data_IF_096677719924
#
_entry.id   IF_096677719924
#
_cell.length_a   1.000
_cell.length_b   1.000
_cell.length_c   1.000
_cell.angle_alpha   90.00
_cell.angle_beta   90.00
_cell.angle_gamma   90.00
#
_symmetry.space_group_name_H-M   'P 1'
#
loop_
_entity.id
_entity.type
_entity.pdbx_description
1 polymer ?
#
# COMPACT_ATOMS: atom_id res chain seq x y z
N UNK A 1 4.65 64.58 -14.68
CA UNK A 1 4.18 65.08 -16.12
C UNK A 1 3.71 64.35 -16.65
N UNK A 2 2.08 64.05 -17.23
CA UNK A 2 1.11 63.59 -18.35
C UNK A 2 1.60 61.79 -18.21
N UNK A 3 0.64 61.02 -18.61
CA UNK A 3 -1.18 61.66 -19.17
C UNK A 3 -2.01 60.40 -18.69
N UNK A 4 -2.76 60.43 -18.37
CA UNK A 4 -4.30 59.81 -18.42
C UNK A 4 -4.15 58.70 -19.51
N UNK A 5 -4.83 57.56 -19.54
CA UNK A 5 -6.36 57.30 -20.50
C UNK A 5 -7.19 56.02 -19.82
N UNK A 6 -8.27 56.39 -19.16
CA UNK A 6 -9.63 55.37 -18.91
C UNK A 6 -10.23 55.94 -20.62
N UNK A 7 -10.94 54.79 -20.76
CA UNK A 7 -12.25 54.92 -21.56
C UNK A 7 -13.24 53.36 -21.62
N UNK A 8 -13.93 53.01 -20.44
CA UNK A 8 -15.14 52.80 -21.11
C UNK A 8 -15.78 52.18 -22.31
N UNK A 9 -16.54 50.97 -22.75
CA UNK A 9 -17.97 51.17 -22.18
C UNK A 9 -19.02 49.96 -22.13
N UNK A 10 -20.23 49.81 -22.08
CA UNK A 10 -21.38 49.04 -21.85
C UNK A 10 -21.71 47.87 -22.54
N UNK A 11 -22.83 47.26 -21.78
CA UNK A 11 -23.58 46.33 -22.22
C UNK A 11 -24.27 46.81 -23.60
N UNK A 12 -24.52 44.74 -24.31
CA UNK A 12 -26.03 44.53 -24.80
C UNK A 12 -26.13 43.10 -24.50
N UNK A 13 -27.08 42.53 -23.92
CA UNK A 13 -28.40 42.42 -24.17
C UNK A 13 -29.54 42.21 -25.65
N UNK A 14 -29.46 41.18 -25.44
CA UNK A 14 -30.36 40.58 -26.72
C UNK A 14 -31.15 39.81 -25.97
N UNK A 15 -32.36 40.31 -25.68
CA UNK A 15 -33.22 39.71 -25.13
C UNK A 15 -34.41 38.72 -25.99
N UNK A 16 -34.44 37.58 -26.02
CA UNK A 16 -35.54 36.75 -26.90
C UNK A 16 -36.51 35.79 -26.17
N UNK A 17 -37.19 36.39 -25.98
CA UNK A 17 -38.89 36.74 -25.95
C UNK A 17 -39.49 36.08 -26.56
N UNK A 18 -39.75 34.74 -26.58
CA UNK A 18 -41.17 33.63 -27.70
C UNK A 18 -41.74 33.40 -26.77
N UNK A 19 -43.23 34.11 -26.71
CA UNK A 19 -44.29 33.51 -25.82
C UNK A 19 -45.07 32.48 -27.08
N UNK A 20 -46.49 31.89 -26.16
CA UNK A 20 -47.10 31.31 -27.46
C UNK A 20 -47.04 29.85 -27.50
N UNK A 21 -47.29 28.87 -26.53
CA UNK A 21 -48.83 27.84 -26.33
C UNK A 21 -48.71 26.83 -27.39
N UNK A 22 -48.89 25.76 -27.20
CA UNK A 22 -49.90 25.03 -27.33
C UNK A 22 -49.99 23.78 -26.01
N UNK A 23 -51.60 23.31 -25.36
CA UNK A 23 -51.73 22.45 -24.50
C UNK A 23 -50.97 21.30 -25.35
N UNK A 24 -50.52 20.08 -25.16
CA UNK A 24 -51.03 18.79 -24.28
C UNK A 24 -50.54 17.70 -23.51
N UNK A 25 -51.46 17.54 -22.43
CA UNK A 25 -51.40 16.75 -21.11
C UNK A 25 -51.40 15.46 -21.82
N UNK A 26 -50.78 14.23 -21.35
CA UNK A 26 -51.23 12.85 -20.80
C UNK A 26 -50.71 12.97 -19.48
N UNK A 27 -52.09 12.56 -18.55
CA UNK A 27 -52.10 11.72 -17.26
C UNK A 27 -51.55 10.44 -17.73
N UNK A 28 -51.15 9.55 -17.20
CA UNK A 28 -50.74 8.51 -17.11
C UNK A 28 -49.56 7.81 -15.87
N UNK A 29 -49.76 7.44 -14.91
CA UNK A 29 -49.51 6.81 -13.40
C UNK A 29 -48.22 6.34 -14.03
N UNK A 30 -47.56 5.97 -12.90
CA UNK A 30 -46.02 5.73 -12.91
C UNK A 30 -45.73 4.05 -12.42
N UNK A 31 -45.39 3.51 -13.71
CA UNK A 31 -45.57 2.24 -13.84
C UNK A 31 -43.51 2.23 -12.87
N UNK A 32 -43.37 1.36 -12.31
CA UNK A 32 -41.95 0.95 -11.87
C UNK A 32 -41.66 0.32 -12.30
N UNK A 33 -40.16 0.13 -12.51
CA UNK A 33 -39.28 -0.88 -13.41
C UNK A 33 -38.83 -1.38 -12.23
N UNK A 34 -39.19 -2.35 -12.23
CA UNK A 34 -38.60 -3.73 -11.28
C UNK A 34 -37.10 -3.84 -11.60
N UNK A 35 -36.00 -3.41 -10.21
CA UNK A 35 -34.83 -3.51 -10.25
C UNK A 35 -33.93 -4.63 -11.33
N UNK A 36 -33.77 -4.73 -11.68
CA UNK A 36 -32.12 -5.38 -11.87
C UNK A 36 -30.96 -4.81 -12.81
N UNK A 37 -30.29 -3.70 -11.95
CA UNK A 37 -29.20 -3.32 -11.82
C UNK A 37 -28.41 -4.22 -11.99
N UNK A 38 -27.50 -4.75 -13.03
CA UNK A 38 -26.19 -5.08 -12.89
C UNK A 38 -25.48 -4.21 -12.26
N UNK A 39 -24.72 -4.81 -10.82
CA UNK A 39 -23.83 -4.06 -10.34
C UNK A 39 -22.57 -4.16 -11.22
N UNK A 40 -21.99 -3.53 -12.32
CA UNK A 40 -20.68 -3.80 -12.48
C UNK A 40 -20.35 -2.01 -12.09
N UNK A 41 -19.93 -1.91 -10.87
CA UNK A 41 -19.11 -0.58 -10.45
C UNK A 41 -17.66 -0.82 -9.88
N UNK A 42 -17.21 -1.34 -10.47
CA UNK A 42 -15.47 -0.63 -10.55
C UNK A 42 -15.34 0.35 -10.78
N UNK A 43 -14.42 1.06 -10.28
CA UNK A 43 -13.98 2.45 -10.47
C UNK A 43 -15.03 3.69 -10.27
N UNK A 44 -15.16 3.94 -9.00
CA UNK A 44 -15.32 5.58 -8.67
C UNK A 44 -15.08 5.75 -6.96
N UNK A 45 -14.92 6.58 -6.45
CA UNK A 45 -14.39 7.44 -5.06
C UNK A 45 -13.26 6.90 -3.99
N UNK A 46 -12.20 7.37 -4.86
CA UNK A 46 -10.93 7.39 -4.10
C UNK A 46 -10.30 8.96 -3.85
N UNK A 47 -11.21 9.37 -2.69
CA UNK A 47 -11.01 10.94 -2.71
C UNK A 47 -11.20 10.93 -0.90
N UNK A 48 -11.85 10.37 -0.35
CA UNK A 48 -12.36 11.04 0.91
C UNK A 48 -12.47 9.44 1.59
N UNK A 49 -11.78 7.65 1.49
CA UNK A 49 -11.90 6.72 2.03
C UNK A 49 -10.20 7.04 2.87
N UNK A 50 -10.61 6.37 4.31
CA UNK A 50 -9.43 6.40 5.46
C UNK A 50 -8.97 4.87 4.47
N UNK A 51 -7.16 5.01 3.41
CA UNK A 51 -6.69 3.37 3.20
C UNK A 51 -7.45 2.48 4.36
N UNK A 52 -8.34 1.58 3.51
CA UNK A 52 -9.12 0.31 4.36
C UNK A 52 -7.33 -0.24 4.61
N UNK A 53 -7.26 -0.49 6.02
CA UNK A 53 -5.92 -1.73 5.72
C UNK A 53 -5.81 -2.51 5.41
N UNK A 54 -5.07 -2.43 4.14
CA UNK A 54 -4.84 -3.66 3.26
C UNK A 54 -4.68 -5.24 4.13
N UNK A 55 -5.76 -6.08 4.18
CA UNK A 55 -5.94 -7.32 4.91
C UNK A 55 -5.12 -7.91 4.05
N UNK A 56 -3.69 -8.72 4.76
CA UNK A 56 -2.74 -9.54 3.53
C UNK A 56 -3.93 -10.93 3.58
N UNK A 57 -4.04 -11.54 2.63
CA UNK A 57 -5.17 -12.39 2.15
C UNK A 57 -4.42 -13.54 3.16
N UNK A 58 -5.60 -14.11 3.53
CA UNK A 58 -5.74 -15.20 4.65
C UNK A 58 -4.82 -16.56 4.11
N UNK A 59 -4.16 -16.54 2.77
CA UNK A 59 -3.32 -17.26 2.18
C UNK A 59 -1.96 -17.30 2.24
N UNK A 60 -1.74 -16.12 2.78
CA UNK A 60 -0.51 -16.25 3.59
C UNK A 60 -0.11 -16.27 5.05
N UNK A 61 0.62 -17.17 5.14
CA UNK A 61 1.73 -17.68 6.72
C UNK A 61 1.76 -16.59 7.53
N UNK A 62 0.87 -15.96 8.50
CA UNK A 62 1.04 -15.49 9.45
C UNK A 62 2.11 -15.89 10.63
N UNK A 63 3.59 -15.51 10.59
CA UNK A 63 4.25 -15.35 11.82
C UNK A 63 4.92 -14.39 12.76
N UNK A 64 5.80 -14.68 13.66
CA UNK A 64 6.27 -13.52 14.36
C UNK A 64 6.14 -14.05 15.88
N UNK A 65 7.22 -13.21 16.61
CA UNK A 65 7.41 -13.82 17.79
C UNK A 65 6.26 -13.54 19.13
N UNK A 66 5.44 -12.84 18.69
CA UNK A 66 4.28 -12.58 19.37
C UNK A 66 3.09 -13.30 19.26
N UNK A 67 1.90 -13.51 19.52
CA UNK A 67 1.06 -14.29 19.70
C UNK A 67 -0.01 -13.74 18.32
N UNK A 68 0.29 -12.92 18.40
CA UNK A 68 -0.93 -11.84 17.55
C UNK A 68 -0.39 -12.17 15.76
N UNK A 69 1.12 -12.01 16.08
CA UNK A 69 1.64 -13.12 14.61
C UNK A 69 1.24 -12.09 13.04
N UNK A 70 1.92 -10.79 13.89
CA UNK A 70 1.16 -9.43 12.62
C UNK A 70 2.70 -9.06 11.86
N UNK A 71 3.41 -10.71 11.06
CA UNK A 71 4.13 -10.58 10.35
C UNK A 71 3.77 -11.63 9.42
N UNK A 72 4.01 -11.27 8.01
CA UNK A 72 3.61 -12.56 7.26
C UNK A 72 4.69 -13.23 6.13
N UNK A 73 4.63 -14.24 5.90
CA UNK A 73 5.73 -14.75 5.77
C UNK A 73 6.15 -14.65 3.98
N UNK A 74 7.27 -14.27 3.37
CA UNK A 74 7.41 -14.62 1.97
C UNK A 74 7.39 -16.07 1.38
N UNK A 75 6.39 -16.67 0.63
CA UNK A 75 7.24 -17.67 0.20
C UNK A 75 6.93 -17.78 -1.36
N UNK A 76 8.77 -18.04 -1.60
CA UNK A 76 9.10 -17.86 -3.18
C UNK A 76 7.90 -18.49 -4.22
N UNK A 77 6.86 -19.51 -3.77
CA UNK A 77 5.98 -20.46 -4.42
C UNK A 77 5.04 -19.89 -5.24
N UNK A 78 4.13 -18.52 -4.04
CA UNK A 78 3.61 -17.88 -4.03
C UNK A 78 3.81 -16.10 -4.77
N UNK A 79 5.28 -16.03 -5.35
CA UNK A 79 6.19 -14.83 -5.45
C UNK A 79 5.41 -13.64 -5.84
N UNK A 80 4.35 -14.43 -7.19
CA UNK A 80 3.62 -13.27 -8.06
C UNK A 80 2.32 -12.63 -7.23
N UNK A 81 2.10 -13.33 -6.71
CA UNK A 81 0.75 -12.71 -5.68
C UNK A 81 0.83 -11.88 -4.34
N UNK A 82 2.10 -12.73 -3.80
CA UNK A 82 3.07 -11.75 -2.71
C UNK A 82 3.19 -10.41 -3.13
N UNK A 83 4.06 -10.28 -4.16
CA UNK A 83 4.46 -8.79 -4.66
C UNK A 83 3.27 -8.32 -5.41
N UNK A 84 2.34 -8.51 -5.66
CA UNK A 84 1.09 -7.91 -6.51
C UNK A 84 -0.05 -7.29 -5.15
N UNK A 85 0.36 -7.83 -3.97
CA UNK A 85 0.20 -7.94 -2.73
C UNK A 85 0.75 -6.83 -2.10
N UNK A 86 2.07 -6.83 -1.78
CA UNK A 86 2.97 -6.08 -1.19
C UNK A 86 2.85 -4.29 -1.64
N UNK A 87 2.97 -4.67 -3.04
CA UNK A 87 2.93 -3.81 -3.65
C UNK A 87 1.72 -2.34 -3.52
N UNK A 88 1.04 -3.19 -3.23
CA UNK A 88 -0.25 -2.44 -2.42
C UNK A 88 -0.29 -1.27 -0.99
N UNK A 89 0.57 -1.95 -0.59
CA UNK A 89 0.78 -1.70 0.86
C UNK A 89 1.83 -0.16 0.69
N UNK A 90 1.83 0.54 2.08
CA UNK A 90 2.19 1.96 2.33
C UNK A 90 4.12 2.27 1.93
N UNK A 91 4.50 0.87 2.50
CA UNK A 91 6.22 0.45 2.23
C UNK A 91 6.49 0.31 1.00
N UNK A 92 5.39 -0.92 0.40
CA UNK A 92 6.16 -1.57 -0.76
C UNK A 92 5.57 -0.89 -1.90
N UNK A 93 4.70 0.01 -1.91
CA UNK A 93 4.46 0.68 -3.19
C UNK A 93 5.94 1.74 -3.32
N UNK A 94 6.55 2.17 -2.33
CA UNK A 94 7.57 3.22 -2.24
C UNK A 94 8.86 2.13 -2.55
N UNK A 95 9.56 1.10 -1.84
CA UNK A 95 10.50 0.35 -1.87
C UNK A 95 10.86 -0.39 -3.05
N UNK A 96 11.98 -0.91 -3.08
CA UNK A 96 13.03 -1.26 -3.95
C UNK A 96 13.57 -2.66 -4.23
N UNK A 97 13.37 -3.13 -2.92
CA UNK A 97 13.40 -4.59 -2.65
C UNK A 97 12.94 -5.62 -3.62
N UNK A 98 13.88 -6.50 -3.86
CA UNK A 98 13.71 -7.76 -4.59
C UNK A 98 13.75 -8.33 -4.07
N UNK A 99 12.58 -8.96 -3.49
CA UNK A 99 12.46 -10.44 -2.66
C UNK A 99 12.78 -12.28 -3.27
N UNK A 100 13.12 -11.77 -4.92
CA UNK A 100 13.31 -13.21 -5.24
C UNK A 100 14.73 -12.80 -5.38
N UNK A 101 15.56 -11.72 -4.89
CA UNK A 101 16.78 -11.46 -4.93
C UNK A 101 17.67 -13.05 -4.44
N UNK A 102 19.08 -13.14 -5.05
CA UNK A 102 19.33 -14.44 -4.95
C UNK A 102 20.85 -13.94 -3.82
N UNK A 103 20.48 -14.41 -3.21
CA UNK A 103 20.92 -14.46 -1.34
C UNK A 103 22.45 -15.13 -1.60
N UNK A 104 23.50 -14.70 -1.71
CA UNK A 104 24.90 -14.98 -1.69
C UNK A 104 25.59 -15.04 -0.26
N UNK A 105 24.40 -14.46 0.46
CA UNK A 105 25.89 -15.25 2.02
C UNK A 105 24.81 -16.25 2.37
N UNK A 106 25.89 -17.03 3.10
CA UNK A 106 25.60 -18.46 3.75
C UNK A 106 24.28 -17.84 5.22
N UNK A 107 24.22 -16.86 5.75
CA UNK A 107 23.12 -16.30 6.63
C UNK A 107 21.97 -16.09 6.40
N UNK A 108 21.94 -15.94 5.36
CA UNK A 108 20.09 -16.07 4.59
C UNK A 108 19.81 -17.39 4.99
N UNK A 109 20.93 -19.16 5.15
CA UNK A 109 20.37 -20.09 5.46
C UNK A 109 19.19 -20.30 6.70
N UNK A 110 19.94 -19.24 7.42
CA UNK A 110 18.84 -18.96 9.29
C UNK A 110 17.75 -18.29 8.88
N UNK A 111 17.83 -17.45 7.85
CA UNK A 111 16.74 -16.49 7.95
C UNK A 111 15.39 -16.50 6.95
N UNK A 112 14.43 -16.28 7.78
CA UNK A 112 12.87 -16.03 6.70
C UNK A 112 12.91 -14.65 5.85
N UNK A 113 11.92 -14.25 4.70
CA UNK A 113 12.10 -12.62 4.60
C UNK A 113 10.62 -12.78 4.94
N UNK A 114 10.25 -11.57 5.30
CA UNK A 114 8.80 -11.18 6.28
C UNK A 114 8.60 -9.67 5.62
N UNK A 115 7.14 -9.55 5.37
CA UNK A 115 6.70 -8.30 5.63
C UNK A 115 5.87 -7.67 6.78
N UNK A 116 5.31 -6.69 7.70
CA UNK A 116 5.26 -6.72 8.37
C UNK A 116 3.65 -6.11 8.04
N UNK A 117 2.88 -6.67 8.84
CA UNK A 117 1.32 -6.92 7.92
C UNK A 117 0.44 -5.73 8.10
N UNK A 118 0.92 -4.50 8.65
CA UNK A 118 0.24 -3.68 8.86
C UNK A 118 0.63 -2.31 7.72
N UNK A 119 2.34 -2.35 7.43
CA UNK A 119 2.91 -1.20 6.57
C UNK A 119 2.75 -1.41 5.78
N UNK A 120 3.70 -3.16 5.44
CA UNK A 120 4.35 -3.63 4.08
C UNK A 120 5.78 -3.82 4.64
N UNK A 121 6.51 -3.10 5.62
CA UNK A 121 7.89 -2.78 6.13
C UNK A 121 8.31 -4.77 5.88
N UNK A 122 9.58 -3.95 4.79
CA UNK A 122 9.86 -5.76 4.90
C UNK A 122 11.09 -5.38 5.50
N UNK A 123 10.99 -7.39 6.51
CA UNK A 123 11.97 -7.18 7.13
C UNK A 123 12.31 -9.02 7.16
N UNK A 124 13.37 -9.72 8.47
CA UNK A 124 13.81 -10.72 8.14
C UNK A 124 13.53 -11.42 9.67
N UNK A 125 12.63 -12.34 9.67
CA UNK A 125 13.06 -13.40 10.77
C UNK A 125 14.43 -14.37 10.65
N UNK A 126 14.81 -14.54 11.77
CA UNK A 126 15.78 -15.76 12.54
C UNK A 126 14.80 -16.67 13.03
N UNK A 127 15.02 -18.23 11.52
CA UNK A 127 14.17 -19.19 12.06
C UNK A 127 14.36 -19.58 13.67
N UNK A 128 15.12 -19.96 14.40
CA UNK A 128 14.95 -20.46 15.87
C UNK A 128 14.63 -19.62 16.76
N UNK A 129 14.58 -18.47 16.93
CA UNK A 129 14.16 -17.41 18.10
C UNK A 129 13.03 -16.49 17.25
N UNK A 130 12.54 -16.47 16.14
CA UNK A 130 11.54 -15.78 15.81
C UNK A 130 11.85 -14.11 15.85
N UNK A 131 13.05 -14.00 16.16
CA UNK A 131 13.58 -12.38 16.25
C UNK A 131 13.36 -11.89 14.85
N UNK A 132 13.09 -10.88 14.78
CA UNK A 132 12.83 -10.27 13.53
C UNK A 132 13.92 -8.94 13.57
N UNK A 133 14.66 -8.47 12.74
CA UNK A 133 15.35 -7.62 11.92
C UNK A 133 14.96 -6.97 10.64
N UNK A 134 15.69 -5.80 10.75
CA UNK A 134 15.48 -4.58 9.45
C UNK A 134 16.21 -5.43 8.45
N UNK A 135 15.54 -5.41 7.24
CA UNK A 135 15.63 -5.86 6.10
C UNK A 135 17.61 -5.58 5.48
N UNK A 136 18.30 -6.22 5.12
CA UNK A 136 19.22 -6.25 4.42
C UNK A 136 19.46 -5.03 3.55
N UNK A 137 18.36 -5.10 2.75
CA UNK A 137 18.32 -4.22 1.66
C UNK A 137 17.31 -2.87 1.93
N UNK A 138 16.90 -2.77 2.96
CA UNK A 138 16.67 -1.37 3.52
C UNK A 138 17.24 -0.37 3.18
N UNK A 139 16.58 0.57 2.64
CA UNK A 139 17.56 2.10 2.86
C UNK A 139 17.67 2.46 3.65
N UNK A 140 18.75 3.32 4.10
CA UNK A 140 18.75 3.74 5.35
C UNK A 140 19.62 5.38 5.00
N UNK A 141 19.07 6.64 5.72
CA UNK A 141 19.80 7.69 5.45
C UNK A 141 21.25 7.41 6.46
N UNK A 142 22.66 8.12 6.74
CA UNK A 142 23.42 8.25 6.85
C UNK A 142 23.46 9.56 7.72
N UNK A 143 23.89 10.11 8.92
CA UNK A 143 24.45 11.38 9.03
C UNK A 143 24.58 12.35 8.52
N UNK A 144 25.14 11.71 7.19
CA UNK A 144 25.48 12.84 6.39
C UNK A 144 24.52 12.96 5.07
N UNK A 145 22.90 12.30 5.31
CA UNK A 145 22.38 12.33 4.13
C UNK A 145 22.46 11.80 3.28
N UNK A 146 23.54 10.74 3.28
CA UNK A 146 23.44 9.67 2.02
C UNK A 146 22.64 8.27 2.06
N UNK A 147 22.68 8.14 0.97
CA UNK A 147 21.82 6.81 0.75
C UNK A 147 22.73 5.87 1.49
N UNK A 148 22.14 4.76 2.24
CA UNK A 148 23.28 3.15 2.57
C UNK A 148 21.71 2.08 2.98
N UNK A 149 22.72 1.18 3.12
CA UNK A 149 21.40 0.05 3.08
C UNK A 149 22.11 -0.34 4.96
N UNK A 150 21.36 -1.79 5.52
CA UNK A 150 21.56 -2.47 6.43
C UNK A 150 22.85 -3.41 6.85
N UNK A 151 22.69 -4.23 5.28
CA UNK A 151 23.63 -5.26 4.62
C UNK A 151 22.95 -6.06 5.61
N UNK A 152 24.25 -7.49 5.42
CA UNK A 152 23.37 -8.45 6.22
C UNK A 152 24.84 -8.05 7.54
N UNK A 153 25.55 -7.57 8.08
CA UNK A 153 26.06 -7.75 9.48
C UNK A 153 25.12 -7.76 10.21
N UNK A 154 24.02 -6.75 10.26
CA UNK A 154 23.06 -7.36 11.57
C UNK A 154 22.73 -8.70 11.95
N UNK A 155 22.53 -9.69 10.82
CA UNK A 155 22.33 -10.32 10.63
C UNK A 155 22.97 -11.41 11.23
N UNK A 156 24.40 -11.03 10.95
CA UNK A 156 25.58 -12.11 11.57
C UNK A 156 25.63 -11.10 12.65
N UNK A 157 25.66 -10.07 13.24
CA UNK A 157 26.15 -10.45 14.48
C UNK A 157 25.16 -10.83 15.57
N UNK A 158 23.32 -11.15 15.06
CA UNK A 158 22.79 -11.84 15.78
C UNK A 158 22.67 -12.89 16.05
N UNK A 159 23.53 -13.36 15.03
CA UNK A 159 24.09 -15.23 14.54
C UNK A 159 24.75 -15.54 15.85
N UNK A 160 25.34 -14.44 15.92
CA UNK A 160 27.04 -14.57 17.62
C UNK A 160 25.84 -14.49 18.64
N UNK A 161 25.00 -13.71 19.16
CA UNK A 161 24.48 -13.07 20.13
C UNK A 161 23.60 -14.45 20.92
N UNK A 162 24.12 -14.79 21.86
CA UNK A 162 23.68 -15.86 22.88
C UNK A 162 22.14 -15.83 23.54
N UNK A 163 21.40 -14.91 23.21
CA UNK A 163 20.36 -14.11 23.37
C UNK A 163 18.65 -15.56 22.73
N UNK A 164 19.42 -15.49 21.76
CA UNK A 164 18.52 -16.29 20.60
C UNK A 164 18.77 -18.01 21.10
N UNK A 165 19.43 -18.67 22.01
CA UNK A 165 20.03 -19.56 22.25
C UNK A 165 19.01 -20.09 22.96
N UNK A 166 18.45 -19.38 24.15
CA UNK A 166 17.63 -19.44 25.41
C UNK A 166 15.99 -19.82 24.79
N UNK A 167 15.41 -18.85 24.07
CA UNK A 167 14.35 -18.99 23.96
C UNK A 167 14.15 -20.48 23.07
N UNK A 168 15.08 -21.37 22.50
CA UNK A 168 14.83 -22.60 21.45
C UNK A 168 14.78 -24.02 22.65
N UNK A 169 14.93 -23.51 23.83
CA UNK A 169 14.73 -24.32 24.90
C UNK A 169 14.45 -25.76 24.89
N UNK A 170 15.72 -26.72 24.62
CA UNK A 170 15.66 -27.52 24.36
C UNK A 170 15.65 -28.54 26.01
N UNK A 171 15.16 -28.55 26.15
CA UNK A 171 14.89 -29.54 28.00
C UNK A 171 15.26 -30.97 27.37
#
# INVERSE_FOLDING_TARGET
>A
MSQSQQSEFASSLYDVEFDNSAYLTPNNCPTTPSGSQQTFDALENSFLRPAIPLIAPSTFERVGPDRRRLYILYDGMSHSDWVEWWLQTDYGSKSKISWDSNHLSDVWKHYVQVAYSVDGAAKVMYKRCSTILEHPYTIKKDMNGKDGCYGTTTMIRHLKTSSCVRAAGVN
#
